data_IF_163019438422
#
_entry.id   IF_163019438422
#
_cell.length_a   1.000
_cell.length_b   1.000
_cell.length_c   1.000
_cell.angle_alpha   90.00
_cell.angle_beta   90.00
_cell.angle_gamma   90.00
#
_symmetry.space_group_name_H-M   'P 1'
#
loop_
_entity.id
_entity.type
_entity.pdbx_description
1 polymer ?
#
# COMPACT_ATOMS: atom_id res chain seq x y z
N UNK A 1 -14.43 -4.52 23.94
CA UNK A 1 -13.86 -3.18 22.76
C UNK A 1 -12.20 -3.43 22.05
N UNK A 2 -12.66 -2.44 20.98
CA UNK A 2 -11.50 -2.71 20.13
C UNK A 2 -10.78 -1.36 20.11
N UNK A 3 -9.29 -1.33 19.95
CA UNK A 3 -8.88 -0.02 20.06
C UNK A 3 -7.68 -0.05 18.50
N UNK A 4 -7.32 1.12 18.50
CA UNK A 4 -6.18 0.90 17.58
C UNK A 4 -5.15 2.41 17.68
N UNK A 5 -4.32 1.93 16.92
CA UNK A 5 -3.29 3.64 17.06
C UNK A 5 -3.58 4.46 15.82
N UNK A 6 -3.40 5.80 15.98
CA UNK A 6 -3.70 6.52 14.70
C UNK A 6 -2.59 7.68 14.83
N UNK A 7 -2.08 7.81 13.83
CA UNK A 7 -1.73 9.12 13.19
C UNK A 7 -2.47 10.21 12.50
N UNK A 8 -3.00 11.45 12.50
CA UNK A 8 -3.24 12.29 11.82
C UNK A 8 -2.21 13.53 11.27
N UNK A 9 -1.89 13.65 9.66
CA UNK A 9 -1.24 15.11 9.28
C UNK A 9 -1.26 16.09 10.57
N UNK A 10 -0.18 16.36 10.24
CA UNK A 10 -0.29 17.89 11.29
C UNK A 10 -0.95 19.32 11.12
N UNK A 11 -1.28 18.60 9.82
CA UNK A 11 -2.11 20.27 8.91
C UNK A 11 -3.94 19.55 9.24
N UNK A 12 -3.95 18.22 9.73
CA UNK A 12 -5.14 17.79 9.76
C UNK A 12 -6.23 18.65 10.52
N UNK A 13 -7.69 18.99 10.48
CA UNK A 13 -8.73 20.11 10.10
C UNK A 13 -9.97 19.47 9.77
N UNK A 14 -11.09 19.63 10.17
CA UNK A 14 -12.26 19.30 10.22
C UNK A 14 -12.76 19.79 8.55
N UNK A 15 -12.03 21.02 8.29
CA UNK A 15 -12.91 21.82 7.20
C UNK A 15 -12.08 20.84 5.84
N UNK A 16 -10.93 19.78 5.79
CA UNK A 16 -10.86 19.23 4.86
C UNK A 16 -10.69 17.71 5.50
N UNK A 17 -10.53 17.10 3.69
CA UNK A 17 -10.84 15.63 3.53
C UNK A 17 -9.21 15.10 3.19
N UNK A 18 -9.11 13.52 4.11
CA UNK A 18 -7.43 13.52 3.92
C UNK A 18 -7.87 11.78 2.90
N UNK A 19 -6.70 11.56 2.73
CA UNK A 19 -6.57 9.83 2.38
C UNK A 19 -6.63 9.29 3.88
N UNK A 20 -6.79 7.94 3.94
CA UNK A 20 -6.76 7.01 4.76
C UNK A 20 -6.36 6.14 4.35
N UNK A 21 -5.65 5.78 5.54
CA UNK A 21 -5.06 4.27 5.12
C UNK A 21 -5.20 3.19 6.57
N UNK A 22 -5.82 2.62 6.29
CA UNK A 22 -6.44 1.23 7.19
C UNK A 22 -4.99 0.71 7.65
N UNK A 23 -4.46 -0.28 8.63
CA UNK A 23 -3.02 -1.00 8.90
C UNK A 23 -3.37 -1.71 9.52
N UNK A 24 -2.86 -3.21 9.23
CA UNK A 24 -3.12 -4.79 9.95
C UNK A 24 -1.79 -5.15 10.04
N UNK A 25 -1.52 -4.95 11.38
CA UNK A 25 -0.27 -6.04 11.83
C UNK A 25 -0.54 -7.32 12.29
N UNK A 26 -0.05 -8.59 11.93
CA UNK A 26 -0.07 -9.82 12.52
C UNK A 26 -0.11 -10.20 13.82
N UNK A 27 0.29 -9.90 14.72
CA UNK A 27 0.27 -9.79 16.17
C UNK A 27 -0.81 -8.68 16.88
N UNK A 28 -1.45 -7.79 16.14
CA UNK A 28 -2.42 -6.78 16.88
C UNK A 28 -1.83 -5.85 17.07
N UNK A 29 -0.50 -5.41 17.09
CA UNK A 29 0.15 -4.33 17.37
C UNK A 29 -0.28 -3.31 16.42
N UNK A 30 -1.28 -2.08 16.34
CA UNK A 30 -1.51 -1.58 14.91
C UNK A 30 -0.26 -0.07 15.70
N UNK A 31 0.07 -0.08 16.55
CA UNK A 31 1.06 0.99 16.93
C UNK A 31 2.61 0.97 15.91
N UNK A 32 2.84 -0.69 15.35
CA UNK A 32 4.17 -0.43 14.76
C UNK A 32 3.74 0.14 13.40
N UNK A 33 2.89 -0.56 12.43
CA UNK A 33 2.64 0.30 11.22
C UNK A 33 3.10 1.64 11.47
N UNK A 34 1.99 2.38 12.27
CA UNK A 34 1.66 3.88 12.58
C UNK A 34 3.04 4.27 12.71
N UNK A 35 3.79 3.47 14.14
CA UNK A 35 4.93 4.26 14.22
C UNK A 35 6.37 4.06 13.45
N UNK A 36 6.38 3.54 12.57
CA UNK A 36 7.02 2.83 11.21
C UNK A 36 6.79 3.91 10.06
N UNK A 37 5.84 3.99 9.59
CA UNK A 37 5.40 4.79 8.68
C UNK A 37 4.20 6.14 8.61
N UNK A 38 4.55 6.78 9.78
CA UNK A 38 4.39 7.97 10.32
C UNK A 38 4.59 9.57 9.66
N UNK A 39 6.12 9.09 9.08
CA UNK A 39 6.60 9.99 8.35
C UNK A 39 6.31 9.92 6.57
N UNK A 40 5.65 8.75 6.05
CA UNK A 40 4.88 8.87 4.83
C UNK A 40 3.62 8.98 5.02
N UNK A 41 3.14 8.75 6.01
CA UNK A 41 1.88 9.49 6.47
C UNK A 41 1.62 11.40 6.44
N UNK A 42 2.76 11.42 6.75
CA UNK A 42 2.73 13.41 6.79
C UNK A 42 3.22 13.66 5.79
N UNK A 43 4.01 13.19 4.67
CA UNK A 43 4.42 13.16 3.63
C UNK A 43 3.53 13.41 2.43
N UNK A 44 2.57 12.40 2.54
CA UNK A 44 1.40 12.26 1.67
C UNK A 44 -0.10 12.53 2.49
N UNK A 45 0.32 13.54 3.36
CA UNK A 45 -0.84 13.89 3.91
C UNK A 45 -2.32 12.59 4.64
N UNK A 46 -1.54 11.34 5.03
CA UNK A 46 -3.05 10.48 5.26
C UNK A 46 -2.95 10.01 6.71
N UNK A 47 -4.62 9.90 7.07
CA UNK A 47 -4.61 9.64 8.23
C UNK A 47 -4.08 8.67 8.29
N UNK A 48 -3.33 7.57 9.01
CA UNK A 48 -3.17 6.33 9.41
C UNK A 48 -3.37 5.75 9.86
N UNK A 49 -3.78 4.61 10.26
CA UNK A 49 -5.00 3.77 11.54
C UNK A 49 -4.29 2.17 11.56
N UNK A 50 -3.86 1.92 12.48
CA UNK A 50 -3.56 0.61 12.84
C UNK A 50 -4.20 -0.15 14.16
N UNK A 51 -4.84 -1.27 13.28
CA UNK A 51 -5.60 -1.90 14.19
C UNK A 51 -5.19 -2.80 15.44
N UNK A 52 -5.26 -2.77 16.52
CA UNK A 52 -4.66 -3.38 17.65
C UNK A 52 -5.52 -5.19 18.22
N UNK A 53 -6.72 -5.35 17.12
CA UNK A 53 -7.38 -6.21 17.61
C UNK A 53 -7.60 -7.60 16.52
N UNK A 54 -6.86 -6.98 14.93
CA UNK A 54 -6.70 -8.05 14.28
C UNK A 54 -5.22 -8.83 14.13
N UNK A 55 -5.68 -9.89 14.34
CA UNK A 55 -3.99 -10.76 14.85
C UNK A 55 -3.90 -12.52 14.13
N UNK A 56 -3.04 -12.86 14.05
CA UNK A 56 -2.66 -14.18 13.73
C UNK A 56 -3.56 -15.02 14.71
N UNK A 57 -3.94 -16.56 14.60
CA UNK A 57 -4.92 -17.21 15.38
C UNK A 57 -6.05 -17.08 15.45
N UNK A 58 -6.73 -15.26 15.17
CA UNK A 58 -8.00 -15.53 14.85
C UNK A 58 -8.47 -15.94 13.99
N UNK A 59 -10.00 -16.52 14.04
CA UNK A 59 -10.93 -16.97 13.31
C UNK A 59 -10.92 -15.98 11.97
N UNK A 60 -11.32 -16.77 10.76
CA UNK A 60 -11.36 -15.95 9.63
C UNK A 60 -12.43 -15.05 9.70
N UNK A 61 -13.55 -15.37 10.11
CA UNK A 61 -14.87 -14.54 10.46
C UNK A 61 -14.69 -13.32 11.26
N UNK A 62 -14.43 -14.26 12.71
CA UNK A 62 -13.87 -13.30 13.87
C UNK A 62 -12.67 -11.63 13.12
N UNK A 63 -11.69 -12.35 12.58
CA UNK A 63 -11.01 -11.50 12.17
C UNK A 63 -11.76 -10.56 10.58
N UNK A 64 -12.62 -10.85 9.91
CA UNK A 64 -13.20 -10.19 9.04
C UNK A 64 -14.35 -8.86 9.75
N UNK A 65 -14.55 -9.65 11.18
CA UNK A 65 -15.35 -8.74 11.46
C UNK A 65 -14.92 -7.82 12.62
N UNK A 66 -13.84 -8.29 13.53
CA UNK A 66 -12.68 -7.06 13.66
C UNK A 66 -12.28 -5.89 12.81
N UNK A 67 -11.76 -6.20 11.50
CA UNK A 67 -11.52 -5.41 10.45
C UNK A 67 -12.83 -4.35 9.95
N UNK A 68 -13.98 -5.09 9.39
CA UNK A 68 -15.25 -4.13 9.93
C UNK A 68 -15.60 -3.38 10.46
N UNK A 69 -15.47 -3.46 12.11
CA UNK A 69 -15.70 -2.55 12.84
C UNK A 69 -14.58 -1.58 13.10
N UNK A 70 -13.13 -1.77 13.02
CA UNK A 70 -12.72 -0.80 12.57
C UNK A 70 -12.37 0.24 11.68
N UNK A 71 -12.68 -0.75 10.55
CA UNK A 71 -12.71 0.14 9.26
C UNK A 71 -13.85 1.45 9.65
N UNK A 72 -15.24 0.77 10.45
CA UNK A 72 -16.43 1.62 10.04
C UNK A 72 -15.95 2.74 11.25
N UNK A 73 -15.65 2.22 12.50
CA UNK A 73 -15.59 3.24 13.30
C UNK A 73 -14.61 4.71 13.37
N UNK A 74 -13.54 4.13 12.33
CA UNK A 74 -12.61 5.60 12.02
C UNK A 74 -13.60 5.89 10.78
N UNK A 75 -13.95 5.53 9.92
CA UNK A 75 -14.90 6.51 8.94
C UNK A 75 -15.66 7.11 9.84
N UNK A 76 -16.13 7.11 10.59
CA UNK A 76 -17.29 7.91 11.27
C UNK A 76 -16.74 8.71 12.23
N UNK A 77 -15.58 8.68 12.48
CA UNK A 77 -15.00 9.31 13.97
C UNK A 77 -14.18 11.04 12.87
N UNK A 78 -13.42 10.70 11.98
CA UNK A 78 -13.17 11.68 10.89
C UNK A 78 -13.23 11.67 9.74
N UNK A 79 -12.61 13.02 9.41
CA UNK A 79 -12.75 13.58 8.11
C UNK A 79 -11.93 13.34 6.51
N UNK A 80 -12.26 11.95 6.57
CA UNK A 80 -11.46 11.70 5.15
C UNK A 80 -12.25 12.03 3.99
N UNK A 81 -11.57 11.63 2.86
CA UNK A 81 -11.73 11.61 1.38
C UNK A 81 -12.64 10.13 0.65
N UNK A 82 -13.72 10.02 0.53
CA UNK A 82 -14.20 8.15 0.03
C UNK A 82 -13.45 7.82 -0.94
N UNK A 83 -13.02 8.94 -1.89
CA UNK A 83 -12.44 8.60 -2.65
C UNK A 83 -10.75 7.59 -2.58
N UNK A 84 -10.36 8.13 -1.60
CA UNK A 84 -8.77 8.04 -1.75
C UNK A 84 -8.85 7.07 0.13
N UNK A 85 -9.25 5.77 -0.08
CA UNK A 85 -9.52 4.94 1.00
C UNK A 85 -8.10 3.51 1.14
N UNK A 86 -7.07 3.18 1.54
CA UNK A 86 -6.23 2.48 0.92
C UNK A 86 -6.19 1.27 2.35
N UNK A 87 -6.10 0.11 2.27
CA UNK A 87 -5.74 -0.72 3.05
C UNK A 87 -3.86 -1.03 2.83
N UNK A 88 -2.97 -1.55 4.23
CA UNK A 88 -2.12 -2.28 4.55
C UNK A 88 -1.92 -2.96 5.29
N UNK A 89 -1.04 -3.97 5.01
CA UNK A 89 -0.76 -5.16 6.15
C UNK A 89 0.23 -6.01 5.57
N UNK A 90 0.72 -6.67 6.66
CA UNK A 90 1.89 -7.10 6.73
C UNK A 90 1.47 -9.01 7.26
N UNK A 91 1.87 -9.94 6.20
CA UNK A 91 1.83 -11.23 6.76
C UNK A 91 0.44 -11.66 7.00
N UNK A 92 -0.23 -12.38 7.62
CA UNK A 92 -1.65 -11.89 8.29
C UNK A 92 -2.42 -11.10 8.09
N UNK A 93 -2.06 -9.99 8.50
CA UNK A 93 -2.65 -8.86 8.78
C UNK A 93 -2.67 -8.46 6.55
N UNK A 94 -1.69 -8.73 5.82
CA UNK A 94 -1.58 -8.31 4.38
C UNK A 94 -3.13 -9.37 3.92
N UNK A 95 -3.37 -10.60 3.97
CA UNK A 95 -4.28 -11.37 3.94
C UNK A 95 -5.97 -10.50 4.62
N UNK A 96 -5.78 -9.70 5.59
CA UNK A 96 -7.08 -9.20 6.27
C UNK A 96 -7.15 -8.06 5.40
N UNK A 97 -5.76 -7.21 5.23
CA UNK A 97 -5.99 -5.92 4.47
C UNK A 97 -6.32 -6.13 3.06
N UNK A 98 -6.29 -7.23 2.39
CA UNK A 98 -6.40 -7.60 0.99
C UNK A 98 -8.17 -8.08 0.91
N UNK A 99 -8.41 -8.81 1.85
CA UNK A 99 -9.82 -9.75 2.19
C UNK A 99 -10.94 -8.14 1.88
N UNK A 100 -10.61 -7.19 3.14
CA UNK A 100 -11.18 -6.29 3.29
C UNK A 100 -12.02 -5.13 2.04
N UNK A 101 -10.62 -5.48 1.22
CA UNK A 101 -10.69 -3.95 0.07
C UNK A 101 -11.22 -5.06 -1.09
N UNK A 102 -11.01 -6.42 -1.30
CA UNK A 102 -11.93 -7.16 -2.48
C UNK A 102 -13.44 -6.82 -1.66
N UNK A 103 -13.62 -7.25 -0.72
CA UNK A 103 -15.53 -6.84 -0.15
C UNK A 103 -16.04 -6.19 -0.11
N UNK A 104 -14.70 -5.07 -0.57
CA UNK A 104 -15.41 -3.74 -0.02
C UNK A 104 -15.26 -2.48 -1.26
N UNK A 105 -16.16 -2.13 -2.11
CA UNK A 105 -15.89 -1.53 -3.74
C UNK A 105 -15.57 -0.02 -3.16
N UNK A 106 -15.75 0.32 -1.63
CA UNK A 106 -14.86 2.27 -1.60
C UNK A 106 -13.66 1.99 -1.20
N UNK A 107 -13.01 1.03 -1.22
CA UNK A 107 -11.28 0.97 -0.80
C UNK A 107 -10.65 0.80 -2.21
N UNK A 108 -9.43 1.85 -2.71
CA UNK A 108 -9.10 2.05 -3.80
C UNK A 108 -8.03 1.65 -4.09
N UNK A 109 -7.32 1.16 -2.91
CA UNK A 109 -6.23 0.47 -3.26
C UNK A 109 -5.52 -0.34 -2.01
N UNK A 110 -4.72 -1.38 -1.93
CA UNK A 110 -4.06 -1.87 -1.05
C UNK A 110 -2.70 -2.36 -0.66
N UNK A 111 -2.18 -2.03 -0.40
CA UNK A 111 -0.46 -2.64 -0.11
C UNK A 111 -0.21 -3.71 0.76
N UNK A 112 0.16 -5.11 0.35
CA UNK A 112 0.62 -6.04 0.88
C UNK A 112 2.22 -6.38 0.84
N UNK A 113 2.27 -6.93 2.15
CA UNK A 113 3.83 -7.08 2.67
C UNK A 113 3.74 -8.20 2.77
N UNK A 114 4.51 -9.20 2.22
CA UNK A 114 4.66 -10.73 2.93
C UNK A 114 3.55 -11.45 2.70
N UNK A 115 2.78 -10.97 2.08
CA UNK A 115 1.28 -12.37 1.84
C UNK A 115 0.61 -11.35 1.04
N UNK A 116 -0.19 -12.34 0.37
CA UNK A 116 -1.22 -12.08 -0.96
C UNK A 116 -2.71 -12.11 -0.55
N UNK A 117 -3.12 -12.66 -1.30
CA UNK A 117 -4.74 -13.05 -1.24
C UNK A 117 -4.97 -14.48 0.04
N UNK A 118 -6.17 -14.66 0.73
CA UNK A 118 -6.40 -15.99 1.16
C UNK A 118 -6.52 -16.62 -0.04
N UNK A 119 -6.02 -18.06 0.00
CA UNK A 119 -6.61 -19.30 -0.70
C UNK A 119 -7.94 -19.35 -1.13
N UNK A 120 -8.61 -19.08 -0.10
CA UNK A 120 -9.99 -19.16 -0.78
C UNK A 120 -10.63 -18.14 -1.82
N UNK A 121 -9.81 -17.03 -1.85
CA UNK A 121 -10.46 -15.45 -2.61
C UNK A 121 -9.49 -15.50 -4.36
N UNK A 122 -8.57 -15.95 -3.98
CA UNK A 122 -8.02 -15.73 -5.40
C UNK A 122 -8.76 -16.15 -6.81
N UNK A 123 -10.01 -16.87 -6.36
CA UNK A 123 -10.77 -16.87 -7.52
C UNK A 123 -11.62 -15.93 -7.75
N UNK A 124 -11.74 -15.05 -7.24
CA UNK A 124 -12.82 -14.35 -6.75
C UNK A 124 -12.28 -12.61 -6.53
N UNK A 125 -11.12 -12.05 -7.24
CA UNK A 125 -11.01 -11.43 -7.47
C UNK A 125 -11.88 -9.92 -7.86
N UNK A 126 -11.96 -8.98 -7.10
CA UNK A 126 -12.40 -7.70 -7.43
C UNK A 126 -12.12 -6.99 -8.65
N UNK A 127 -12.68 -6.23 -9.49
CA UNK A 127 -12.09 -5.38 -10.17
C UNK A 127 -11.77 -3.73 -9.72
N UNK A 128 -10.92 -3.12 -10.75
CA UNK A 128 -11.13 -1.77 -10.56
C UNK A 128 -10.63 -1.38 -8.54
N UNK A 129 -9.19 -1.63 -8.22
CA UNK A 129 -8.71 -1.19 -7.23
C UNK A 129 -7.18 -1.42 -7.22
N UNK A 130 -6.38 -1.07 -7.07
CA UNK A 130 -4.52 -1.40 -7.05
C UNK A 130 -4.00 -1.40 -6.13
N UNK A 131 -3.09 -2.89 -6.31
CA UNK A 131 -2.63 -3.77 -5.73
C UNK A 131 -0.90 -3.50 -5.99
N UNK A 132 -0.36 -2.99 -4.61
CA UNK A 132 0.89 -3.30 -4.26
C UNK A 132 0.95 -3.95 -3.67
N UNK A 133 2.10 -5.36 -3.81
CA UNK A 133 2.59 -6.39 -3.47
C UNK A 133 4.15 -5.96 -2.61
N UNK A 134 4.22 -6.30 -1.84
CA UNK A 134 5.99 -6.05 -1.40
C UNK A 134 6.14 -7.28 -0.54
N UNK A 135 7.73 -7.79 -1.20
CA UNK A 135 8.48 -8.65 -0.43
C UNK A 135 9.90 -8.72 -0.38
N UNK A 136 10.48 -9.39 0.70
CA UNK A 136 11.66 -9.40 0.66
C UNK A 136 12.54 -10.65 -0.27
N UNK A 137 13.87 -10.10 -0.65
CA UNK A 137 13.82 -11.09 -1.54
C UNK A 137 14.42 -12.44 -1.22
N UNK A 138 14.45 -12.78 0.28
CA UNK A 138 14.71 -13.91 1.26
C UNK A 138 13.64 -14.02 1.53
N UNK A 139 11.89 -13.80 1.35
CA UNK A 139 10.63 -13.44 2.21
C UNK A 139 10.58 -15.22 1.62
N UNK A 140 10.11 -15.98 2.91
CA UNK A 140 9.58 -17.52 2.49
C UNK A 140 8.28 -17.46 1.37
N UNK A 141 6.83 -16.53 1.94
CA UNK A 141 5.68 -16.26 0.70
C UNK A 141 6.57 -15.25 -0.57
N UNK A 142 7.84 -14.82 -0.91
CA UNK A 142 7.91 -14.57 -1.89
C UNK A 142 7.69 -15.01 -3.30
N UNK A 143 7.77 -16.22 -3.37
CA UNK A 143 7.27 -16.70 -4.68
C UNK A 143 5.57 -17.50 -4.58
N UNK A 144 4.90 -17.18 -3.39
CA UNK A 144 3.29 -16.91 -3.27
C UNK A 144 3.23 -15.15 -3.68
N UNK A 145 3.90 -14.30 -3.40
CA UNK A 145 3.42 -13.16 -4.01
C UNK A 145 3.73 -12.58 -5.45
N UNK A 146 5.12 -13.16 -6.24
CA UNK A 146 5.05 -12.97 -7.20
C UNK A 146 3.84 -13.97 -8.29
N UNK A 147 3.59 -15.05 -7.61
CA UNK A 147 2.41 -15.95 -8.34
C UNK A 147 0.76 -14.83 -8.32
N UNK A 148 1.29 -14.26 -6.91
CA UNK A 148 -0.18 -13.32 -6.88
C UNK A 148 -0.34 -12.22 -8.32
N UNK A 149 0.69 -11.62 -8.10
CA UNK A 149 0.90 -10.69 -8.97
C UNK A 149 1.16 -10.70 -10.64
N UNK A 150 2.16 -11.74 -11.13
CA UNK A 150 1.94 -12.55 -12.32
C UNK A 150 1.20 -13.05 -13.09
N UNK A 151 0.33 -14.05 -12.30
CA UNK A 151 -0.68 -15.04 -12.76
C UNK A 151 -2.02 -14.70 -12.37
N UNK A 152 -2.43 -14.57 -10.73
CA UNK A 152 -3.88 -14.48 -10.30
C UNK A 152 -4.38 -13.05 -10.41
N UNK A 153 -3.71 -12.06 -10.41
CA UNK A 153 -3.96 -10.60 -10.50
C UNK A 153 -3.97 -10.91 -12.73
N UNK A 154 -3.54 -11.46 -13.55
CA UNK A 154 -3.71 -11.64 -14.80
C UNK A 154 -4.51 -11.68 -15.27
N UNK A 155 -5.51 -10.56 -16.39
CA UNK A 155 -6.78 -10.53 -17.06
C UNK A 155 -7.76 -9.88 -16.20
N UNK A 156 -7.63 -9.51 -15.07
CA UNK A 156 -7.97 -8.41 -14.17
C UNK A 156 -7.91 -7.14 -14.48
N UNK A 157 -9.16 -6.39 -14.34
CA UNK A 157 -8.89 -5.20 -14.69
C UNK A 157 -8.47 -3.81 -13.28
N UNK A 158 -6.97 -4.43 -12.92
CA UNK A 158 -6.05 -4.22 -11.53
C UNK A 158 -4.88 -3.59 -12.00
N UNK A 159 -4.96 -2.45 -11.60
CA UNK A 159 -3.31 -1.68 -12.09
C UNK A 159 -2.28 -2.33 -10.54
N UNK A 160 -1.37 -3.25 -10.65
CA UNK A 160 -1.01 -4.16 -9.68
C UNK A 160 0.97 -4.08 -9.99
N UNK A 161 1.39 -4.62 -9.11
CA UNK A 161 2.76 -4.34 -8.89
C UNK A 161 3.50 -4.91 -7.77
N UNK A 162 4.44 -5.83 -8.21
CA UNK A 162 5.50 -6.09 -7.14
C UNK A 162 6.88 -5.36 -6.97
N UNK A 163 7.15 -4.40 -5.54
CA UNK A 163 8.46 -4.75 -5.08
C UNK A 163 8.76 -5.20 -4.34
N UNK A 164 10.13 -5.48 -4.73
CA UNK A 164 11.47 -6.55 -4.04
C UNK A 164 12.29 -5.82 -3.02
N UNK A 165 12.45 -5.87 -1.76
CA UNK A 165 13.25 -5.33 -1.26
C UNK A 165 14.13 -6.56 -0.49
N UNK A 166 15.85 -6.01 -0.40
CA UNK A 166 17.06 -6.78 0.26
C UNK A 166 15.95 -7.19 1.87
N UNK A 167 16.02 -8.29 2.29
CA UNK A 167 15.48 -8.61 3.32
C UNK A 167 14.81 -9.94 3.20
N UNK A 168 14.06 -10.25 4.55
CA UNK A 168 13.38 -11.71 5.44
C UNK A 168 11.97 -11.01 5.16
N UNK A 169 11.01 -11.93 5.43
CA UNK A 169 9.87 -12.24 6.24
C UNK A 169 10.20 -10.72 7.23
N UNK A 170 9.37 -9.91 6.40
CA UNK A 170 10.02 -8.63 7.73
C UNK A 170 9.10 -7.48 7.65
N UNK A 171 8.14 -6.23 8.03
CA UNK A 171 7.71 -5.07 7.05
C UNK A 171 8.75 -4.29 6.57
N UNK A 172 8.11 -4.28 5.27
CA UNK A 172 9.49 -3.17 4.59
C UNK A 172 9.76 -2.16 4.83
N UNK A 173 11.16 -1.82 4.67
CA UNK A 173 11.78 -0.50 5.11
C UNK A 173 11.50 0.87 4.30
N UNK A 174 11.58 1.90 5.39
CA UNK A 174 10.88 3.02 4.95
C UNK A 174 10.83 3.72 3.40
N UNK A 175 12.26 3.16 3.03
CA UNK A 175 12.42 3.46 1.17
C UNK A 175 11.38 2.91 0.38
N UNK A 176 11.04 1.79 0.52
CA UNK A 176 10.46 0.89 0.03
C UNK A 176 8.81 0.95 0.39
N UNK A 177 8.13 1.03 1.43
CA UNK A 177 7.07 1.81 1.61
C UNK A 177 6.90 3.10 0.91
N UNK A 178 7.47 4.07 0.67
CA UNK A 178 7.65 5.37 0.55
C UNK A 178 7.29 5.27 -0.90
N UNK A 179 8.20 4.20 -1.87
CA UNK A 179 7.78 4.05 -3.06
C UNK A 179 6.53 3.14 -3.38
N UNK A 180 5.75 2.47 -2.62
CA UNK A 180 4.41 2.01 -2.48
C UNK A 180 3.43 3.26 -2.52
N UNK A 181 3.37 4.43 -1.64
CA UNK A 181 2.73 5.37 -1.31
C UNK A 181 2.64 6.01 -2.62
N UNK A 182 3.95 6.37 -2.88
CA UNK A 182 4.31 7.34 -4.53
C UNK A 182 3.28 6.48 -5.64
N UNK A 183 2.84 5.37 -5.34
CA UNK A 183 2.73 4.56 -6.48
C UNK A 183 0.79 4.97 -6.68
N UNK A 184 0.78 4.45 -5.16
CA UNK A 184 -0.95 4.90 -4.99
C UNK A 184 -1.06 6.40 -5.23
N UNK A 185 -0.59 7.32 -5.17
CA UNK A 185 -0.62 8.57 -5.14
C UNK A 185 -0.84 9.17 -6.38
N UNK A 186 0.35 8.29 -7.57
CA UNK A 186 0.35 8.39 -9.08
C UNK A 186 -0.56 7.45 -9.80
N UNK A 187 -1.27 6.60 -9.10
CA UNK A 187 -2.37 5.91 -9.61
C UNK A 187 -3.77 6.77 -9.09
N UNK A 188 -3.79 7.73 -8.00
CA UNK A 188 -4.92 8.37 -7.77
C UNK A 188 -4.95 9.81 -8.69
N UNK A 189 -4.01 10.37 -9.06
CA UNK A 189 -4.02 11.52 -10.09
C UNK A 189 -4.20 11.08 -11.40
N UNK A 190 -3.60 9.94 -11.71
CA UNK A 190 -4.01 9.49 -13.09
C UNK A 190 -5.62 8.88 -13.00
N UNK A 191 -6.51 8.72 -12.46
CA UNK A 191 -7.31 8.33 -12.00
C UNK A 191 -8.63 9.82 -11.81
N UNK A 192 -8.13 10.60 -10.85
CA UNK A 192 -8.39 12.25 -10.60
C UNK A 192 -7.59 13.18 -11.30
N UNK A 193 -7.39 13.71 -12.54
CA UNK A 193 -6.60 14.81 -12.83
C UNK A 193 -6.68 15.50 -12.22
N UNK A 194 -7.91 16.29 -11.64
CA UNK A 194 -7.74 17.44 -10.70
C UNK A 194 -6.94 17.76 -9.43
N UNK A 195 -6.65 15.85 -8.75
CA UNK A 195 -5.46 15.97 -7.65
C UNK A 195 -3.95 15.82 -8.17
N UNK A 196 -3.74 16.28 -9.35
CA UNK A 196 -2.72 16.02 -10.23
C UNK A 196 -1.50 17.63 -9.04
N UNK A 197 -0.46 16.56 -8.68
CA UNK A 197 0.39 17.42 -8.04
C UNK A 197 1.76 17.28 -8.55
N UNK A 198 2.05 18.45 -9.83
CA UNK A 198 3.47 18.16 -10.58
C UNK A 198 4.36 18.30 -9.70
N UNK A 199 4.48 18.97 -8.57
CA UNK A 199 5.80 19.17 -7.68
C UNK A 199 6.10 17.37 -7.33
N UNK A 200 5.05 17.02 -7.07
CA UNK A 200 5.44 15.07 -6.33
C UNK A 200 6.09 14.26 -8.08
N UNK A 201 5.04 14.90 -8.84
CA UNK A 201 5.57 14.04 -10.11
C UNK A 201 7.13 14.49 -10.71
N UNK A 202 7.66 15.95 -10.53
CA UNK A 202 8.77 16.60 -11.04
C UNK A 202 9.74 15.71 -10.32
N UNK A 203 9.62 16.38 -8.73
CA UNK A 203 10.65 15.46 -7.84
C UNK A 203 10.86 14.09 -7.59
N UNK A 204 9.92 13.84 -8.26
CA UNK A 204 10.24 11.96 -8.05
C UNK A 204 11.06 11.35 -9.89
N UNK A 205 10.81 12.60 -10.56
CA UNK A 205 11.02 12.06 -12.12
C UNK A 205 12.95 12.89 -11.72
N UNK A 206 13.09 13.50 -11.11
CA UNK A 206 14.19 14.08 -10.63
C UNK A 206 14.82 12.68 -9.95
N UNK A 207 14.61 12.52 -9.19
CA UNK A 207 15.33 11.66 -8.15
C UNK A 207 15.66 10.34 -8.97
N UNK A 208 14.59 10.01 -10.15
CA UNK A 208 14.88 8.66 -10.60
C UNK A 208 16.07 9.21 -11.80
N UNK A 209 15.86 10.09 -12.56
CA UNK A 209 16.71 10.86 -13.65
C UNK A 209 18.27 10.25 -12.68
N UNK A 210 18.74 10.92 -11.65
CA UNK A 210 19.74 11.04 -10.66
C UNK A 210 19.87 9.28 -10.40
N UNK A 211 19.37 8.83 -9.89
CA UNK A 211 19.40 7.43 -9.57
C UNK A 211 20.06 6.71 -10.90
N UNK A 212 19.17 6.73 -12.57
CA UNK A 212 19.56 6.54 -13.43
C UNK A 212 20.95 6.95 -13.87
N UNK A 213 21.50 7.83 -13.49
CA UNK A 213 22.68 9.00 -13.86
C UNK A 213 23.93 8.09 -13.30
N UNK A 214 23.74 7.84 -11.77
CA UNK A 214 24.34 7.14 -11.07
C UNK A 214 24.78 6.01 -11.78
N UNK A 215 23.72 4.68 -11.77
CA UNK A 215 23.70 3.57 -12.29
C UNK A 215 24.45 3.74 -13.75
N UNK A 216 24.14 4.24 -14.73
CA UNK A 216 25.14 4.50 -15.55
C UNK A 216 26.93 5.08 -15.19
N UNK A 217 26.99 5.85 -14.34
CA UNK A 217 28.35 6.30 -14.15
C UNK A 217 29.38 4.96 -13.53
N UNK A 218 28.58 4.07 -12.89
CA UNK A 218 28.89 3.18 -12.31
C UNK A 218 29.31 1.55 -13.03
N UNK A 219 28.86 1.96 -14.49
CA UNK A 219 28.38 1.08 -15.71
C UNK A 219 27.22 -0.33 -15.26
N UNK A 220 26.50 0.26 -14.06
CA UNK A 220 25.58 -1.09 -13.76
C UNK A 220 24.52 -0.98 -14.14
N UNK A 221 24.07 -1.95 -15.72
CA UNK A 221 23.70 -1.88 -16.96
C UNK A 221 22.25 -1.75 -16.54
N UNK A 222 22.30 -3.41 -15.79
CA UNK A 222 21.43 -3.73 -14.96
C UNK A 222 19.94 -3.06 -14.39
N UNK A 223 20.84 -2.10 -13.32
CA UNK A 223 20.61 -1.22 -12.40
C UNK A 223 20.06 0.23 -13.03
N UNK A 224 20.08 0.52 -14.68
CA UNK A 224 20.41 1.53 -15.29
C UNK A 224 18.54 1.27 -16.06
N UNK A 225 18.74 -0.21 -16.63
CA UNK A 225 17.62 -0.81 -17.15
C UNK A 225 16.29 -0.91 -16.23
N UNK A 226 16.67 -1.32 -15.02
CA UNK A 226 15.45 -1.40 -14.27
C UNK A 226 14.73 -0.02 -13.56
N UNK A 227 15.42 0.81 -13.35
CA UNK A 227 15.26 2.23 -13.09
C UNK A 227 14.51 3.00 -14.07
N UNK A 228 15.02 2.76 -15.50
CA UNK A 228 14.37 3.43 -16.47
C UNK A 228 13.10 2.40 -16.33
N UNK A 229 12.98 1.40 -16.47
CA UNK A 229 11.61 0.36 -16.68
C UNK A 229 10.63 1.06 -15.53
N UNK A 230 11.42 1.34 -14.28
CA UNK A 230 10.13 1.61 -13.14
C UNK A 230 10.00 3.54 -12.92
N UNK A 231 10.67 4.27 -13.73
CA UNK A 231 9.96 5.54 -13.92
C UNK A 231 8.97 5.27 -15.07
N UNK A 232 9.18 4.69 -16.34
CA UNK A 232 8.50 4.86 -17.20
C UNK A 232 7.02 4.08 -16.39
N UNK A 233 6.67 3.45 -15.96
CA UNK A 233 5.76 2.42 -15.40
C UNK A 233 5.05 3.57 -14.12
N UNK A 234 5.81 4.68 -13.44
CA UNK A 234 5.50 5.15 -12.57
C UNK A 234 4.85 6.21 -12.98
N UNK A 235 5.40 6.66 -13.78
CA UNK A 235 5.01 8.47 -14.64
C UNK A 235 4.26 8.33 -15.93
N UNK A 236 4.22 7.04 -16.24
CA UNK A 236 3.80 7.18 -17.68
C UNK A 236 2.42 7.97 -17.64
N UNK A 237 1.79 8.56 -18.63
CA UNK A 237 0.45 9.73 -18.75
C UNK A 237 0.25 10.51 -17.80
N UNK A 238 1.27 10.69 -16.91
CA UNK A 238 1.40 11.55 -15.95
C UNK A 238 2.00 13.11 -16.72
N UNK A 239 2.88 13.14 -17.60
CA UNK A 239 3.19 14.19 -18.47
C UNK A 239 2.24 15.22 -18.85
#
# INVERSE_FOLDING_TARGET
SQSYALYLPSDYASTKTYPVMFAFDPHGDGSLPVKNYKELAEKYHFILAGSDNSKNGTSWEEAQKIANVFFNDVQTRYYYNSQRIYCLGFSGGARIANSLTMDNGSITGVICAGASAPAAQTSNVRDNYYFMAIAGNADFNYVEMKKYDLVDLAGHNIKHRLLVFDGKHEWPPLATMDEAFLWMELNQMRKVPKEKNDSIIKKGIETATRELQDALNKKEMFAAYECCRKTINFYENLG
#
